data_IF_188166274244
#
_entry.id   IF_188166274244
#
_cell.length_a   1.000
_cell.length_b   1.000
_cell.length_c   1.000
_cell.angle_alpha   90.00
_cell.angle_beta   90.00
_cell.angle_gamma   90.00
#
_symmetry.space_group_name_H-M   'P 1'
#
loop_
_entity.id
_entity.type
_entity.pdbx_description
1 polymer ?
#
# COMPACT_ATOMS: atom_id res chain seq x y z
N UNK A 1 -28.59 -5.57 -0.21
CA UNK A 1 -28.42 -3.99 -0.42
C UNK A 1 -26.60 -4.63 -0.27
N UNK A 2 -26.01 -4.19 -1.87
CA UNK A 2 -24.77 -4.88 -2.56
C UNK A 2 -24.10 -3.76 -1.85
N UNK A 3 -23.25 -3.73 -0.91
CA UNK A 3 -21.85 -3.26 -0.42
C UNK A 3 -20.82 -2.95 -1.68
N UNK A 4 -21.09 -1.74 -2.27
CA UNK A 4 -20.12 -1.64 -3.20
C UNK A 4 -18.79 -1.79 -3.04
N UNK A 5 -18.36 -2.34 -3.78
CA UNK A 5 -16.54 -2.50 -4.07
C UNK A 5 -15.87 -1.13 -3.47
N UNK A 6 -16.53 -0.15 -4.15
CA UNK A 6 -16.03 1.11 -3.83
C UNK A 6 -16.08 1.81 -2.46
N UNK A 7 -17.14 1.87 -1.96
CA UNK A 7 -17.05 1.75 -0.29
C UNK A 7 -16.42 0.94 0.21
N UNK A 8 -15.71 -0.26 0.07
CA UNK A 8 -14.77 -0.80 0.69
C UNK A 8 -13.15 -0.30 0.59
N UNK A 9 -13.15 0.43 -0.20
CA UNK A 9 -12.29 0.91 -0.78
C UNK A 9 -11.70 2.54 -0.30
N UNK A 10 -12.96 3.57 -0.47
CA UNK A 10 -12.80 4.99 0.10
C UNK A 10 -12.92 4.44 1.94
N UNK A 11 -12.27 5.40 2.25
CA UNK A 11 -12.66 5.68 4.06
C UNK A 11 -13.89 6.23 4.43
N UNK A 12 -15.46 5.45 4.63
CA UNK A 12 -16.12 5.59 5.25
C UNK A 12 -16.49 6.66 6.84
N UNK A 13 -15.39 6.73 7.17
CA UNK A 13 -15.39 7.07 8.28
C UNK A 13 -14.53 8.53 8.46
N UNK A 14 -13.62 8.91 7.19
CA UNK A 14 -13.26 10.03 7.05
C UNK A 14 -14.23 10.86 6.14
N UNK A 15 -15.17 10.06 5.07
CA UNK A 15 -16.18 10.89 4.43
C UNK A 15 -17.79 10.94 5.37
N UNK A 16 -17.02 10.52 6.91
CA UNK A 16 -18.55 11.30 7.61
C UNK A 16 -17.84 12.07 8.80
N UNK A 17 -15.96 11.98 8.87
CA UNK A 17 -15.40 12.55 9.80
C UNK A 17 -15.34 12.60 10.75
N UNK A 18 -15.31 11.13 10.86
CA UNK A 18 -15.63 10.32 12.89
C UNK A 18 -14.57 9.56 12.55
N UNK A 19 -14.48 9.36 13.53
CA UNK A 19 -13.12 8.26 13.90
C UNK A 19 -13.12 6.41 13.68
N UNK A 20 -12.32 5.84 13.48
CA UNK A 20 -12.87 4.41 13.29
C UNK A 20 -13.25 3.44 14.49
N UNK A 21 -13.48 4.61 15.39
CA UNK A 21 -14.08 3.47 17.01
C UNK A 21 -15.23 4.56 17.17
N UNK A 22 -15.75 5.22 16.66
CA UNK A 22 -16.77 5.96 16.68
C UNK A 22 -18.29 4.83 16.90
N UNK A 23 -19.17 5.32 17.99
CA UNK A 23 -19.91 4.43 18.31
C UNK A 23 -21.29 4.86 17.20
N UNK A 24 -22.23 3.96 16.97
CA UNK A 24 -22.99 3.96 15.71
C UNK A 24 -23.66 5.35 16.63
N UNK A 25 -24.07 6.00 17.71
CA UNK A 25 -24.70 7.03 17.71
C UNK A 25 -24.15 8.30 17.20
N UNK A 26 -22.58 8.39 16.91
CA UNK A 26 -21.42 9.52 16.81
C UNK A 26 -21.54 9.73 15.32
N UNK A 27 -22.12 8.22 14.27
CA UNK A 27 -22.61 8.09 13.28
C UNK A 27 -23.72 9.39 12.33
N UNK A 28 -24.66 8.47 13.54
CA UNK A 28 -25.94 9.32 12.86
C UNK A 28 -25.64 10.71 13.29
N UNK A 29 -25.06 10.68 14.44
CA UNK A 29 -24.32 12.44 14.44
C UNK A 29 -24.16 13.25 13.27
N UNK A 30 -23.23 12.59 12.80
CA UNK A 30 -21.90 12.86 12.14
C UNK A 30 -22.63 13.77 10.61
N UNK A 31 -23.70 12.10 10.35
CA UNK A 31 -24.06 12.03 9.22
C UNK A 31 -25.29 13.06 8.98
N UNK A 32 -25.81 13.45 10.11
CA UNK A 32 -27.47 14.49 10.72
C UNK A 32 -25.92 16.09 10.10
N UNK A 33 -24.87 16.12 10.36
CA UNK A 33 -24.54 17.48 10.53
C UNK A 33 -23.96 17.97 9.01
N UNK A 34 -23.12 16.35 8.37
CA UNK A 34 -23.07 16.73 7.19
C UNK A 34 -24.11 16.41 5.91
N UNK A 35 -25.07 16.09 6.37
CA UNK A 35 -26.58 15.85 5.16
C UNK A 35 -27.53 17.35 5.14
N UNK A 36 -26.88 18.24 6.69
CA UNK A 36 -27.58 19.20 6.30
C UNK A 36 -26.86 20.44 5.16
N UNK A 37 -25.34 20.25 5.56
CA UNK A 37 -24.75 21.14 4.92
C UNK A 37 -24.74 20.63 3.20
N UNK A 38 -24.68 19.28 3.06
CA UNK A 38 -24.77 19.23 1.55
C UNK A 38 -26.37 18.64 1.50
N UNK A 39 -27.27 19.48 1.69
CA UNK A 39 -28.60 19.55 1.38
C UNK A 39 -29.01 19.83 0.20
N UNK A 40 -29.55 18.93 -1.05
CA UNK A 40 -29.55 19.34 -2.25
C UNK A 40 -30.51 20.50 -2.45
N UNK A 41 -31.64 20.62 -1.50
CA UNK A 41 -32.39 21.45 -1.30
C UNK A 41 -31.68 23.04 -1.20
N UNK A 42 -30.24 22.94 -0.19
CA UNK A 42 -29.89 24.40 -0.05
C UNK A 42 -28.51 24.73 -1.43
N UNK A 43 -28.00 23.82 -1.91
CA UNK A 43 -27.07 23.43 -3.07
C UNK A 43 -27.91 23.00 -4.49
N UNK A 44 -29.12 23.38 -5.00
CA UNK A 44 -29.58 22.91 -6.12
C UNK A 44 -28.77 23.02 -7.54
N UNK A 45 -27.72 23.78 -7.60
CA UNK A 45 -26.78 24.02 -8.90
C UNK A 45 -25.53 23.56 -8.52
N UNK A 46 -25.61 22.59 -7.60
CA UNK A 46 -24.22 21.63 -7.18
C UNK A 46 -24.61 19.91 -8.04
N UNK A 47 -24.19 19.73 -8.57
CA UNK A 47 -24.35 18.10 -8.60
C UNK A 47 -23.38 17.23 -7.95
N UNK A 48 -22.46 18.06 -7.33
CA UNK A 48 -21.56 17.08 -6.53
C UNK A 48 -21.95 16.85 -4.95
N UNK A 49 -23.15 17.80 -4.83
CA UNK A 49 -23.83 17.98 -3.43
C UNK A 49 -24.82 16.43 -3.44
N UNK A 50 -25.40 16.26 -4.20
CA UNK A 50 -26.41 15.27 -4.29
C UNK A 50 -25.13 13.97 -4.30
N UNK A 51 -24.40 13.55 -5.28
CA UNK A 51 -23.18 12.73 -5.25
C UNK A 51 -22.71 12.74 -3.47
N UNK A 52 -22.38 13.85 -3.02
CA UNK A 52 -21.74 13.76 -1.42
C UNK A 52 -22.90 12.81 -0.66
N UNK A 53 -24.36 13.73 -0.89
CA UNK A 53 -25.49 13.07 -0.27
C UNK A 53 -25.42 11.57 0.04
N UNK A 54 -25.57 10.31 -1.03
CA UNK A 54 -25.46 9.53 -1.14
C UNK A 54 -24.48 9.03 -1.02
N UNK A 55 -24.01 9.42 -0.95
CA UNK A 55 -22.17 8.51 -0.06
C UNK A 55 -22.21 8.82 0.99
N UNK A 56 -22.74 9.84 1.70
CA UNK A 56 -23.25 10.01 3.02
C UNK A 56 -24.02 8.86 3.75
N UNK A 57 -25.24 9.06 2.95
CA UNK A 57 -26.35 7.92 3.11
C UNK A 57 -25.78 6.51 2.89
N UNK A 58 -25.30 5.87 1.84
CA UNK A 58 -24.41 4.73 1.84
C UNK A 58 -23.38 4.31 2.88
N UNK A 59 -22.64 5.14 3.36
CA UNK A 59 -22.00 5.37 4.12
C UNK A 59 -22.53 5.09 5.71
N UNK A 60 -23.46 5.58 6.17
CA UNK A 60 -24.26 5.50 7.26
C UNK A 60 -24.73 4.24 7.58
N UNK A 61 -25.53 3.95 6.59
CA UNK A 61 -25.91 2.38 5.99
C UNK A 61 -24.99 1.68 6.54
N UNK A 62 -23.93 1.25 5.63
CA UNK A 62 -23.02 0.28 6.47
C UNK A 62 -21.93 0.37 7.26
N UNK A 63 -22.13 1.79 8.29
CA UNK A 63 -22.20 1.72 9.45
C UNK A 63 -22.64 1.60 10.28
N UNK A 64 -24.14 1.82 10.38
CA UNK A 64 -25.40 1.37 11.28
C UNK A 64 -25.56 -0.09 11.09
N UNK A 65 -25.02 -0.99 10.40
CA UNK A 65 -25.39 -2.38 10.16
C UNK A 65 -24.06 -3.14 10.47
N UNK A 66 -23.95 -4.00 11.51
CA UNK A 66 -23.05 -4.78 12.55
C UNK A 66 -22.76 -4.92 10.86
N UNK A 67 -23.32 -6.37 10.61
CA UNK A 67 -22.89 -7.37 9.61
C UNK A 67 -22.08 -6.84 8.31
N UNK A 68 -22.31 -5.62 7.86
CA UNK A 68 -22.03 -4.54 7.13
C UNK A 68 -20.65 -3.89 7.55
N UNK A 69 -20.55 -3.66 8.43
CA UNK A 69 -19.08 -2.81 9.49
C UNK A 69 -17.93 -4.12 9.70
N UNK A 70 -18.78 -5.41 10.32
CA UNK A 70 -17.86 -6.20 10.52
C UNK A 70 -16.94 -6.88 8.50
N UNK A 71 -18.02 -7.20 7.89
CA UNK A 71 -17.37 -7.37 6.90
C UNK A 71 -16.35 -6.36 6.35
N UNK A 72 -16.90 -5.10 6.34
CA UNK A 72 -15.52 -3.61 6.05
C UNK A 72 -14.47 -3.70 6.61
N UNK A 73 -14.21 -4.00 8.34
CA UNK A 73 -13.35 -4.04 8.98
C UNK A 73 -12.66 -5.43 8.30
N UNK A 74 -13.00 -6.79 8.35
CA UNK A 74 -12.12 -7.63 7.84
C UNK A 74 -11.12 -7.86 6.44
N UNK A 75 -12.35 -6.83 5.58
CA UNK A 75 -11.35 -6.31 4.27
C UNK A 75 -10.45 -5.42 4.47
N UNK A 76 -10.28 -4.65 5.00
CA UNK A 76 -9.44 -3.67 5.86
C UNK A 76 -8.59 -3.95 6.24
N UNK A 77 -8.30 -5.14 7.35
CA UNK A 77 -7.37 -5.76 7.91
C UNK A 77 -6.79 -6.38 7.25
N UNK A 78 -7.59 -7.30 6.15
CA UNK A 78 -7.11 -8.00 5.41
C UNK A 78 -5.68 -7.58 4.43
N UNK A 79 -6.49 -6.10 3.67
CA UNK A 79 -5.62 -5.41 3.14
C UNK A 79 -4.21 -4.86 3.49
N UNK A 80 -3.87 -4.34 4.90
CA UNK A 80 -3.41 -3.60 5.81
C UNK A 80 -2.49 -4.69 5.72
N UNK A 81 -2.68 -5.97 6.13
CA UNK A 81 -1.79 -7.08 5.98
C UNK A 81 -1.48 -7.99 5.15
N UNK A 82 -2.07 -7.41 3.59
CA UNK A 82 -1.48 -8.41 2.50
C UNK A 82 0.14 -6.54 1.82
N UNK A 83 -0.52 -5.18 2.68
CA UNK A 83 0.54 -4.47 2.20
C UNK A 83 1.38 -4.60 3.21
N UNK A 84 1.70 -4.72 4.24
CA UNK A 84 2.59 -5.03 5.26
C UNK A 84 3.51 -6.27 5.03
N UNK A 85 2.63 -7.38 4.47
CA UNK A 85 3.59 -8.50 3.99
C UNK A 85 4.16 -8.52 2.91
N UNK A 86 4.03 -7.78 1.47
CA UNK A 86 4.13 -7.17 0.91
C UNK A 86 5.54 -6.49 1.07
N UNK A 87 5.55 -5.14 1.75
CA UNK A 87 6.41 -4.22 2.60
C UNK A 87 7.75 -5.49 2.71
N UNK A 88 7.27 -6.09 3.72
CA UNK A 88 8.50 -6.85 4.53
C UNK A 88 9.14 -8.04 3.60
N UNK A 89 8.57 -8.49 2.47
CA UNK A 89 9.07 -9.01 1.12
C UNK A 89 10.08 -8.26 0.16
N UNK A 90 9.82 -6.87 -0.19
CA UNK A 90 10.22 -6.12 -0.93
C UNK A 90 11.92 -5.52 0.03
N UNK A 91 11.19 -4.92 1.45
CA UNK A 91 12.90 -5.24 2.15
C UNK A 91 13.45 -6.04 2.21
N UNK A 92 13.28 -7.01 2.26
CA UNK A 92 14.09 -8.59 2.20
C UNK A 92 14.90 -8.79 1.02
N UNK A 93 14.26 -8.52 0.07
CA UNK A 93 14.67 -8.49 -1.85
C UNK A 93 15.70 -7.54 -1.92
N UNK A 94 15.66 -6.06 -1.24
CA UNK A 94 16.47 -5.25 -0.97
C UNK A 94 17.85 -5.13 -0.45
N UNK A 95 17.52 -5.74 0.74
CA UNK A 95 18.18 -6.38 1.57
C UNK A 95 19.63 -7.71 1.05
N UNK A 96 19.19 -8.31 0.48
CA UNK A 96 19.58 -9.76 -0.18
C UNK A 96 20.13 -8.80 -1.66
N UNK A 97 20.40 -8.32 -2.22
CA UNK A 97 20.87 -7.43 -3.79
C UNK A 97 22.07 -6.59 -2.83
N UNK A 98 22.11 -6.24 -2.07
CA UNK A 98 23.11 -5.37 -1.43
C UNK A 98 24.23 -5.75 -0.81
N UNK A 99 24.05 -7.36 -0.22
CA UNK A 99 25.24 -8.22 -0.33
C UNK A 99 26.13 -9.05 -1.17
N UNK A 100 25.17 -8.43 -2.08
CA UNK A 100 25.37 -9.88 -3.64
C UNK A 100 26.02 -8.71 -4.41
N UNK A 101 27.43 -7.79 -4.54
CA UNK A 101 27.93 -7.13 -4.76
C UNK A 101 29.79 -8.52 -4.35
N UNK A 102 30.10 -9.67 -5.16
CA UNK A 102 31.17 -10.07 -5.29
C UNK A 102 32.39 -9.27 -6.01
N UNK A 103 33.02 -8.18 -5.14
CA UNK A 103 34.37 -7.80 -5.61
C UNK A 103 34.86 -9.35 -5.18
N UNK A 104 35.21 -9.46 -6.85
CA UNK A 104 35.94 -10.82 -6.52
C UNK A 104 37.32 -10.98 -5.99
N UNK A 105 37.50 -11.18 -4.97
CA UNK A 105 38.73 -11.37 -4.17
C UNK A 105 39.62 -12.18 -4.86
N UNK A 106 40.67 -11.55 -5.76
CA UNK A 106 42.06 -12.09 -6.53
C UNK A 106 42.34 -13.32 -5.88
N UNK A 107 41.86 -14.42 -6.55
CA UNK A 107 42.37 -15.45 -6.03
C UNK A 107 43.63 -15.74 -7.59
N UNK A 108 44.98 -16.38 -7.04
CA UNK A 108 46.02 -16.13 -7.74
C UNK A 108 45.64 -17.49 -8.46
N UNK A 109 45.93 -17.50 -9.40
CA UNK A 109 46.32 -18.43 -10.44
C UNK A 109 47.59 -18.41 -11.12
N UNK A 110 47.99 -19.42 -10.46
CA UNK A 110 49.24 -20.02 -10.75
C UNK A 110 49.09 -21.23 -11.64
N UNK A 111 50.54 -20.99 -12.34
CA UNK A 111 51.07 -21.83 -13.79
C UNK A 111 49.93 -22.81 -15.19
N UNK A 112 50.41 -21.86 -16.39
CA UNK A 112 51.82 -21.98 -16.84
C UNK A 112 52.02 -22.56 -18.21
N UNK A 113 52.89 -22.11 -19.41
CA UNK A 113 53.04 -22.60 -20.00
C UNK A 113 53.28 -20.82 -21.54
N UNK A 114 54.00 -20.72 -22.23
CA UNK A 114 55.07 -21.13 -22.47
C UNK A 114 56.25 -19.30 -23.28
N UNK A 115 57.12 -19.67 -23.39
CA UNK A 115 58.01 -19.72 -24.49
C UNK A 115 58.39 -18.15 -24.93
N UNK A 116 59.55 -17.40 -25.17
CA UNK A 116 60.88 -17.36 -25.47
C UNK A 116 61.59 -16.06 -24.87
N UNK A 117 63.13 -16.10 -24.48
CA UNK A 117 64.13 -15.95 -24.92
C UNK A 117 65.28 -16.24 -24.31
N UNK A 118 66.15 -16.79 -24.42
CA UNK A 118 67.65 -17.00 -23.88
C UNK A 118 68.49 -16.02 -23.64
N UNK A 119 69.07 -15.65 -22.36
CA UNK A 119 70.05 -14.50 -21.83
C UNK A 119 71.32 -15.32 -22.74
N UNK A 120 72.49 -14.69 -23.23
CA UNK A 120 73.87 -14.55 -22.67
C UNK A 120 74.37 -15.34 -23.66
N UNK A 121 75.40 -15.00 -24.71
CA UNK A 121 76.81 -15.36 -24.76
C UNK A 121 77.53 -16.74 -24.25
N UNK A 122 77.99 -17.21 -25.51
CA UNK A 122 78.90 -18.14 -24.91
C UNK A 122 80.37 -17.93 -25.74
N UNK A 123 80.99 -17.71 -25.03
CA UNK A 123 82.31 -17.63 -25.48
C UNK A 123 83.21 -19.10 -26.14
N UNK A 124 83.92 -18.82 -27.23
CA UNK A 124 85.23 -19.95 -27.56
C UNK A 124 85.33 -20.01 -29.16
N UNK A 125 86.08 -19.51 -29.88
CA UNK A 125 87.20 -20.16 -30.73
C UNK A 125 88.12 -19.00 -30.60
#
# INVERSE_FOLDING_TARGET
MAVTKELLQMDLYALLGIEEKAADKEVKKAYRQKALSCHPDKNPDNPRAAQLFHQLSQALEVLTDAAARAAYDKVRKAKKQAAERTQKLDEKRKKVKLDRTPERRGFPAAGGTAEADPGADTPGA
#
